data_IF_844189364533
#
_entry.id   IF_844189364533
#
_cell.length_a   1.000
_cell.length_b   1.000
_cell.length_c   1.000
_cell.angle_alpha   90.00
_cell.angle_beta   90.00
_cell.angle_gamma   90.00
#
_symmetry.space_group_name_H-M   'P 1'
#
loop_
_entity.id
_entity.type
_entity.pdbx_description
1 polymer ?
#
# COMPACT_ATOMS: atom_id res chain seq x y z
N UNK A 1 3.13 25.56 -26.22
CA UNK A 1 1.76 24.88 -25.88
C UNK A 1 1.13 24.03 -25.63
N UNK A 2 0.93 23.92 -24.32
CA UNK A 2 0.57 23.17 -23.05
C UNK A 2 -0.46 22.98 -21.98
N UNK A 3 -1.12 24.61 -22.45
CA UNK A 3 -2.34 24.72 -21.40
C UNK A 3 -3.47 24.60 -21.99
N UNK A 4 -3.46 24.13 -22.80
CA UNK A 4 -4.90 23.70 -22.93
C UNK A 4 -5.28 22.17 -22.44
N UNK A 5 -4.16 20.94 -22.60
CA UNK A 5 -3.96 19.39 -22.29
C UNK A 5 -4.35 19.13 -20.81
N UNK A 6 -3.68 20.15 -20.06
CA UNK A 6 -3.63 20.20 -18.48
C UNK A 6 -5.09 20.77 -17.78
N UNK A 7 -5.48 21.26 -18.77
CA UNK A 7 -7.32 21.81 -18.09
C UNK A 7 -8.37 20.19 -17.82
N UNK A 8 -8.17 19.98 -19.13
CA UNK A 8 -9.18 18.77 -19.86
C UNK A 8 -8.85 17.75 -19.54
N UNK A 9 -7.41 17.52 -18.88
CA UNK A 9 -7.29 16.20 -17.98
C UNK A 9 -7.80 16.23 -16.48
N UNK A 10 -7.61 17.97 -15.99
CA UNK A 10 -8.01 17.49 -14.58
C UNK A 10 -9.27 17.43 -14.57
N UNK A 11 -10.32 17.88 -15.39
CA UNK A 11 -12.03 17.83 -15.34
C UNK A 11 -12.09 16.32 -15.39
N UNK A 12 -11.50 15.37 -16.12
CA UNK A 12 -11.34 14.47 -16.55
C UNK A 12 -11.18 13.66 -14.84
N UNK A 13 -9.93 13.61 -14.42
CA UNK A 13 -9.71 13.23 -13.16
C UNK A 13 -10.76 13.51 -12.13
N UNK A 14 -11.01 14.65 -12.15
CA UNK A 14 -12.26 15.22 -11.35
C UNK A 14 -13.71 14.51 -11.74
N UNK A 15 -13.87 13.94 -12.57
CA UNK A 15 -15.21 13.10 -12.71
C UNK A 15 -15.18 11.89 -12.71
N UNK A 16 -13.97 11.31 -12.92
CA UNK A 16 -13.55 9.87 -12.32
C UNK A 16 -13.42 9.41 -11.05
N UNK A 17 -12.83 9.99 -10.62
CA UNK A 17 -12.97 9.95 -8.45
C UNK A 17 -13.46 10.73 -7.89
N UNK A 18 -14.41 11.50 -7.94
CA UNK A 18 -15.29 12.35 -7.59
C UNK A 18 -16.85 11.94 -6.96
N UNK A 19 -16.79 10.79 -7.09
CA UNK A 19 -18.36 9.91 -6.98
C UNK A 19 -17.70 9.28 -5.35
N UNK A 20 -17.63 10.22 -4.28
CA UNK A 20 -18.04 9.45 -3.22
C UNK A 20 -19.10 8.82 -2.61
N UNK A 21 -18.71 7.49 -2.58
CA UNK A 21 -20.06 6.23 -2.38
C UNK A 21 -20.68 6.59 -1.14
N UNK A 22 -21.74 7.39 -0.98
CA UNK A 22 -22.11 7.26 0.35
C UNK A 22 -23.09 6.61 1.04
N UNK A 23 -23.20 5.84 1.97
CA UNK A 23 -24.10 5.33 2.83
C UNK A 23 -25.39 6.39 2.53
N UNK A 24 -26.61 5.96 2.07
CA UNK A 24 -28.02 6.48 2.06
C UNK A 24 -29.42 6.07 2.60
N UNK A 25 -29.41 4.72 3.16
CA UNK A 25 -30.17 4.75 4.02
C UNK A 25 -29.08 3.05 4.26
N UNK A 26 -29.82 2.46 5.50
CA UNK A 26 -29.02 0.85 6.38
C UNK A 26 -31.04 0.65 6.74
N UNK A 27 -30.77 -0.66 6.75
CA UNK A 27 -31.54 -2.22 7.73
C UNK A 27 -31.35 -2.70 8.26
N UNK A 28 -30.65 -2.77 9.54
CA UNK A 28 -30.28 -3.85 10.53
C UNK A 28 -31.34 -5.70 10.02
N UNK A 29 -30.47 -6.25 9.88
CA UNK A 29 -30.89 -7.97 9.94
C UNK A 29 -31.00 -9.01 10.88
N UNK A 30 -30.76 -10.03 10.78
CA UNK A 30 -30.53 -10.99 12.16
C UNK A 30 -28.91 -10.81 12.30
N UNK A 31 -28.74 -11.12 13.31
CA UNK A 31 -27.14 -10.81 13.40
C UNK A 31 -26.38 -9.63 13.29
N UNK A 32 -24.94 -9.71 12.65
CA UNK A 32 -24.52 -8.52 12.08
C UNK A 32 -24.69 -8.39 10.89
N UNK A 33 -25.53 -8.48 9.89
CA UNK A 33 -25.88 -8.56 8.71
C UNK A 33 -26.98 -7.05 8.94
N UNK A 34 -26.76 -6.10 8.03
CA UNK A 34 -27.10 -5.12 7.34
C UNK A 34 -27.43 -5.03 5.81
N UNK A 35 -28.50 -4.49 5.72
CA UNK A 35 -29.29 -3.77 4.21
C UNK A 35 -28.87 -2.91 3.90
N UNK A 36 -27.66 -2.08 2.63
CA UNK A 36 -27.36 -1.14 2.67
C UNK A 36 -27.65 -0.73 1.62
N UNK A 37 -28.18 0.54 1.02
CA UNK A 37 -28.01 1.46 -0.15
C UNK A 37 -27.22 2.37 -0.12
N UNK A 38 -26.66 2.82 -1.25
CA UNK A 38 -25.63 3.53 -1.85
C UNK A 38 -26.48 4.75 -2.45
N UNK A 39 -25.24 5.79 -2.50
CA UNK A 39 -25.73 6.90 -3.34
C UNK A 39 -25.43 6.52 -4.69
N UNK A 40 -25.12 5.53 -5.31
CA UNK A 40 -25.14 5.15 -6.51
C UNK A 40 -26.10 4.19 -6.71
N UNK A 41 -27.25 3.55 -5.76
CA UNK A 41 -28.10 3.04 -6.57
C UNK A 41 -27.90 1.27 -6.06
N UNK A 42 -26.63 1.38 -5.58
CA UNK A 42 -26.14 0.33 -5.07
C UNK A 42 -26.79 -0.42 -4.00
N UNK A 43 -27.48 -1.60 -4.35
CA UNK A 43 -27.93 -2.06 -2.43
C UNK A 43 -27.18 -3.28 -2.09
N UNK A 44 -26.55 -3.79 -1.08
CA UNK A 44 -26.65 -4.77 -0.78
C UNK A 44 -26.22 -5.40 0.78
N UNK A 45 -27.01 -6.62 0.95
CA UNK A 45 -26.44 -7.13 2.61
C UNK A 45 -24.62 -7.43 2.58
N UNK A 46 -24.03 -6.89 3.82
CA UNK A 46 -22.99 -6.79 4.74
C UNK A 46 -23.06 -7.07 5.84
N UNK A 47 -22.52 -8.14 5.71
CA UNK A 47 -22.01 -8.76 7.26
C UNK A 47 -20.98 -8.14 7.68
N UNK A 48 -21.38 -7.16 9.17
CA UNK A 48 -20.80 -6.31 9.87
C UNK A 48 -19.28 -7.24 11.45
N UNK A 49 -19.69 -7.93 11.28
CA UNK A 49 -19.06 -9.19 12.08
C UNK A 49 -17.94 -8.94 12.13
N UNK A 50 -17.29 -9.02 11.30
CA UNK A 50 -15.45 -8.72 10.98
C UNK A 50 -14.93 -7.23 11.15
N UNK A 51 -15.83 -6.11 11.03
CA UNK A 51 -15.50 -4.86 11.45
C UNK A 51 -15.67 -4.38 12.83
N UNK A 52 -16.70 -5.08 13.68
CA UNK A 52 -16.85 -4.98 15.18
C UNK A 52 -15.89 -5.90 16.04
N UNK A 53 -14.68 -5.38 15.72
CA UNK A 53 -13.49 -5.19 16.87
C UNK A 53 -12.90 -4.56 17.47
N UNK A 54 -11.95 -4.95 19.05
CA UNK A 54 -11.50 -3.91 19.55
C UNK A 54 -12.24 -3.14 20.46
N UNK A 55 -11.76 -2.23 21.72
CA UNK A 55 -12.58 -1.74 22.57
C UNK A 55 -14.27 -0.96 22.34
N UNK A 56 -13.55 0.11 20.78
CA UNK A 56 -14.79 1.14 20.59
C UNK A 56 -16.24 0.22 19.88
N UNK A 57 -15.88 -1.03 19.55
CA UNK A 57 -16.61 -1.54 18.85
C UNK A 57 -17.22 -2.95 20.00
N UNK A 58 -16.47 -3.00 21.18
CA UNK A 58 -16.91 -3.82 21.89
C UNK A 58 -18.60 -3.78 22.31
N UNK A 59 -18.98 -2.62 23.02
CA UNK A 59 -20.30 -2.50 23.46
C UNK A 59 -21.88 -2.65 22.43
N UNK A 60 -21.34 -2.62 20.90
CA UNK A 60 -22.08 -2.73 19.56
C UNK A 60 -21.98 -3.67 19.05
N UNK A 61 -20.68 -4.76 19.68
CA UNK A 61 -20.49 -6.27 19.29
C UNK A 61 -21.42 -7.17 20.39
N UNK A 62 -21.71 -6.62 21.68
CA UNK A 62 -21.77 -7.51 22.88
C UNK A 62 -23.78 -7.35 22.74
N UNK A 63 -24.08 -5.70 22.70
CA UNK A 63 -25.42 -5.57 22.76
C UNK A 63 -26.48 -5.59 21.22
N UNK A 64 -27.26 -6.51 21.20
CA UNK A 64 -27.62 -6.42 19.95
C UNK A 64 -29.16 -5.21 19.78
N UNK A 65 -29.60 -4.05 20.59
CA UNK A 65 -30.22 -3.30 20.91
C UNK A 65 -29.50 -2.34 20.40
N UNK A 66 -28.30 -2.18 20.82
CA UNK A 66 -27.38 -0.78 20.46
C UNK A 66 -26.69 -1.18 19.08
N UNK A 67 -26.18 -2.76 18.79
CA UNK A 67 -25.93 -2.58 17.03
C UNK A 67 -27.23 -2.13 16.70
N UNK A 68 -28.21 -2.51 16.54
CA UNK A 68 -29.86 -2.31 15.97
C UNK A 68 -29.99 -0.87 15.92
N UNK A 69 -29.63 0.08 16.81
CA UNK A 69 -29.50 1.57 17.17
C UNK A 69 -28.53 2.16 15.94
N UNK A 70 -27.89 1.65 14.98
CA UNK A 70 -27.20 2.37 14.12
C UNK A 70 -28.18 3.29 13.19
N UNK A 71 -27.82 4.71 12.52
CA UNK A 71 -28.12 5.27 11.85
C UNK A 71 -27.25 6.03 10.77
N UNK A 72 -27.94 6.70 9.68
CA UNK A 72 -26.95 7.39 8.48
C UNK A 72 -26.80 8.84 9.25
N UNK A 73 -25.27 8.74 9.27
CA UNK A 73 -24.82 10.58 9.49
C UNK A 73 -23.76 10.32 8.64
N UNK A 74 -23.55 11.66 8.06
CA UNK A 74 -22.30 12.16 7.38
C UNK A 74 -22.16 11.32 6.02
N UNK A 75 -23.36 10.48 5.47
CA UNK A 75 -23.06 9.53 4.45
C UNK A 75 -22.54 8.35 5.06
N UNK A 76 -22.37 7.76 6.46
CA UNK A 76 -21.75 6.06 6.71
C UNK A 76 -22.61 5.85 7.75
N UNK A 77 -22.80 5.26 8.12
CA UNK A 77 -23.39 4.26 9.39
C UNK A 77 -22.51 4.92 11.02
N UNK A 78 -23.09 5.35 11.73
CA UNK A 78 -23.24 5.62 13.53
C UNK A 78 -24.08 5.10 14.20
N UNK A 79 -23.27 4.41 15.36
CA UNK A 79 -24.03 4.30 16.66
C UNK A 79 -23.94 5.23 17.69
N UNK A 80 -24.62 5.08 18.45
CA UNK A 80 -24.79 6.29 20.07
C UNK A 80 -23.34 6.83 20.35
N UNK A 81 -22.73 7.53 20.33
CA UNK A 81 -21.41 7.78 20.74
C UNK A 81 -20.47 7.73 20.31
N UNK A 82 -20.76 8.68 18.97
CA UNK A 82 -20.20 9.02 17.69
C UNK A 82 -19.31 7.84 16.82
N UNK A 83 -19.14 6.68 17.19
CA UNK A 83 -19.02 5.16 16.94
C UNK A 83 -19.36 5.21 15.16
N UNK A 84 -18.54 5.28 14.34
CA UNK A 84 -18.98 4.68 12.82
C UNK A 84 -18.20 3.65 12.08
N UNK A 85 -18.49 3.23 11.16
CA UNK A 85 -17.32 2.79 10.15
C UNK A 85 -17.38 3.76 8.83
N UNK A 86 -16.18 3.92 8.24
CA UNK A 86 -15.95 4.55 7.19
C UNK A 86 -16.77 3.93 5.98
N UNK A 87 -17.07 4.59 5.15
CA UNK A 87 -18.20 4.28 3.95
C UNK A 87 -16.95 3.71 2.63
N UNK A 88 -15.95 3.55 2.35
CA UNK A 88 -15.10 2.92 1.63
C UNK A 88 -14.98 2.27 2.43
N UNK A 89 -15.04 1.42 3.42
CA UNK A 89 -15.03 0.66 4.39
C UNK A 89 -16.12 -0.36 3.42
N UNK A 90 -17.04 0.02 3.78
CA UNK A 90 -18.05 -0.37 3.55
C UNK A 90 -18.73 -0.52 1.98
N UNK A 91 -18.52 0.00 1.37
CA UNK A 91 -18.10 0.15 -0.05
C UNK A 91 -17.54 -0.83 -0.60
N UNK A 92 -16.02 -0.94 -0.66
CA UNK A 92 -15.25 -1.62 -1.10
C UNK A 92 -14.78 -3.07 -0.24
N UNK A 93 -14.94 -3.04 0.91
CA UNK A 93 -14.84 -4.03 1.78
C UNK A 93 -13.27 -4.44 1.79
N UNK A 94 -12.47 -5.37 1.60
CA UNK A 94 -11.47 -5.57 1.27
C UNK A 94 -10.40 -5.74 0.37
N UNK A 95 -11.18 -4.93 -0.77
CA UNK A 95 -11.16 -4.57 -2.26
C UNK A 95 -10.18 -3.48 -2.46
N UNK A 96 -9.14 -3.22 -2.89
CA UNK A 96 -8.57 -2.09 -3.26
C UNK A 96 -9.35 -0.63 -3.42
N UNK A 97 -9.55 0.52 -3.23
CA UNK A 97 -10.29 1.36 -3.74
C UNK A 97 -9.48 2.04 -4.76
N UNK A 98 -10.47 2.24 -5.93
CA UNK A 98 -9.96 2.37 -7.35
C UNK A 98 -8.91 3.40 -7.57
N UNK A 99 -8.65 4.69 -6.56
CA UNK A 99 -7.67 5.72 -6.79
C UNK A 99 -7.04 5.11 -6.44
N UNK A 100 -6.20 4.20 -5.42
CA UNK A 100 -4.85 3.63 -4.74
C UNK A 100 -4.58 2.43 -5.61
N UNK A 101 -5.17 1.81 -5.96
CA UNK A 101 -4.87 0.97 -7.52
C UNK A 101 -3.98 1.91 -8.59
N UNK A 102 -4.59 2.75 -9.17
CA UNK A 102 -4.05 3.38 -9.89
C UNK A 102 -2.58 4.48 -9.82
N UNK A 103 -3.11 5.34 -8.53
CA UNK A 103 -1.96 5.94 -7.96
C UNK A 103 -0.67 5.39 -7.80
N UNK A 104 -0.74 3.44 -7.21
CA UNK A 104 0.69 2.95 -7.33
C UNK A 104 0.80 2.40 -8.52
N UNK A 105 0.06 2.46 -9.98
CA UNK A 105 0.14 2.22 -11.14
C UNK A 105 1.46 3.58 -11.44
N UNK A 106 0.27 4.77 -11.45
CA UNK A 106 1.23 6.14 -11.80
C UNK A 106 2.76 6.41 -11.10
N UNK A 107 3.31 5.45 -9.92
CA UNK A 107 4.08 5.76 -9.02
C UNK A 107 4.71 4.92 -9.82
N UNK A 108 4.48 3.95 -10.14
CA UNK A 108 5.68 2.61 -11.06
C UNK A 108 5.84 3.12 -12.26
N UNK A 109 4.71 3.87 -13.17
CA UNK A 109 5.43 4.51 -13.79
C UNK A 109 6.37 5.87 -14.01
N UNK A 110 6.27 6.71 -13.39
CA UNK A 110 7.11 7.95 -12.82
C UNK A 110 8.54 7.15 -12.95
N UNK A 111 8.80 5.90 -11.82
CA UNK A 111 9.79 5.64 -11.84
C UNK A 111 10.53 4.91 -12.85
N UNK A 112 9.70 4.07 -13.43
CA UNK A 112 9.73 3.38 -14.96
C UNK A 112 10.59 4.53 -15.56
N UNK A 113 9.95 5.64 -15.92
CA UNK A 113 10.03 6.75 -16.67
C UNK A 113 11.28 7.59 -16.20
N UNK A 114 11.53 7.76 -14.72
CA UNK A 114 13.34 8.20 -14.45
C UNK A 114 14.45 7.43 -14.38
N UNK A 115 14.23 6.25 -14.62
CA UNK A 115 15.25 4.92 -14.97
C UNK A 115 15.21 4.74 -16.50
N UNK A 116 14.22 5.56 -17.48
CA UNK A 116 14.71 5.33 -18.81
C UNK A 116 15.64 6.56 -19.12
N UNK A 117 14.99 7.65 -18.76
CA UNK A 117 15.79 8.92 -18.85
C UNK A 117 17.33 8.53 -18.09
N UNK A 118 17.44 8.37 -16.99
CA UNK A 118 18.87 7.98 -16.46
C UNK A 118 19.72 7.31 -16.98
N UNK A 119 19.20 6.39 -18.17
CA UNK A 119 19.53 5.27 -18.60
C UNK A 119 20.05 6.19 -20.48
N UNK A 120 18.81 6.83 -20.79
CA UNK A 120 19.05 7.47 -22.28
C UNK A 120 20.21 8.62 -21.61
N UNK A 121 20.47 9.33 -20.56
CA UNK A 121 21.69 10.47 -20.27
C UNK A 121 22.46 9.74 -20.06
N UNK A 122 22.74 8.74 -19.49
CA UNK A 122 24.14 8.05 -19.57
C UNK A 122 24.69 7.74 -20.30
N UNK A 123 23.63 6.92 -21.35
CA UNK A 123 24.05 6.46 -22.72
C UNK A 123 24.91 8.04 -24.09
N UNK A 124 23.57 8.97 -23.79
CA UNK A 124 24.28 11.04 -24.06
C UNK A 124 25.68 11.05 -23.68
N UNK A 125 25.51 10.72 -22.46
CA UNK A 125 27.13 11.13 -21.60
C UNK A 125 28.38 10.56 -22.36
N UNK A 126 28.03 9.41 -22.76
CA UNK A 126 29.38 8.41 -23.22
C UNK A 126 29.11 8.53 -24.67
N UNK A 127 29.37 9.42 -25.43
CA UNK A 127 29.45 9.35 -26.91
C UNK A 127 30.87 8.90 -27.75
N UNK A 128 31.61 8.68 -26.52
CA UNK A 128 33.37 7.99 -27.20
C UNK A 128 33.58 7.14 -26.38
N UNK A 129 33.46 5.51 -26.19
CA UNK A 129 33.67 4.67 -25.76
C UNK A 129 34.76 3.87 -26.86
N UNK A 130 35.71 4.67 -27.25
CA UNK A 130 36.62 4.24 -27.84
C UNK A 130 37.58 3.02 -26.97
N UNK A 131 37.07 1.62 -27.38
CA UNK A 131 37.32 0.57 -26.92
C UNK A 131 38.56 0.47 -26.62
N UNK A 132 39.58 1.02 -25.62
CA UNK A 132 40.71 0.46 -24.97
C UNK A 132 40.70 -1.01 -24.99
N UNK A 133 41.48 -1.31 -26.27
CA UNK A 133 41.77 -2.96 -25.74
C UNK A 133 42.94 -2.73 -24.79
N UNK A 134 42.84 -2.91 -23.87
CA UNK A 134 44.20 -3.31 -22.64
C UNK A 134 44.24 -4.47 -22.68
N UNK A 135 45.16 -4.98 -23.22
CA UNK A 135 45.85 -6.22 -23.35
C UNK A 135 45.84 -6.73 -22.01
N UNK A 136 45.29 -7.92 -21.94
CA UNK A 136 44.92 -8.56 -20.22
C UNK A 136 46.90 -8.64 -20.12
N UNK A 137 47.07 -8.55 -19.06
CA UNK A 137 48.76 -8.97 -17.98
C UNK A 137 48.68 -9.96 -18.28
N UNK A 138 49.69 -11.14 -18.98
CA UNK A 138 49.51 -12.54 -18.24
C UNK A 138 49.25 -12.94 -16.86
N UNK A 139 48.73 -14.18 -16.73
CA UNK A 139 48.88 -14.60 -14.86
C UNK A 139 49.76 -14.98 -14.57
N UNK A 140 49.90 -14.38 -13.65
CA UNK A 140 51.36 -15.12 -12.87
C UNK A 140 50.97 -15.90 -11.95
N UNK A 141 51.93 -17.18 -12.52
CA UNK A 141 51.92 -18.34 -11.74
C UNK A 141 51.87 -18.29 -10.49
N UNK A 142 51.05 -18.78 -9.71
CA UNK A 142 51.04 -19.46 -8.14
C UNK A 142 51.87 -20.39 -8.00
N UNK A 143 53.22 -20.31 -7.08
CA UNK A 143 54.28 -20.48 -6.24
C UNK A 143 53.27 -21.36 -5.06
N UNK A 144 53.44 -22.58 -4.50
CA UNK A 144 52.78 -23.32 -3.79
C UNK A 144 54.14 -23.11 -2.38
N UNK A 145 53.72 -21.99 -1.29
CA UNK A 145 53.97 -21.70 -0.12
C UNK A 145 53.73 -23.07 1.16
N UNK A 146 54.82 -23.44 1.17
CA UNK A 146 55.02 -24.49 2.33
C UNK A 146 54.70 -24.69 3.35
N UNK A 147 53.79 -25.77 3.90
CA UNK A 147 53.12 -25.34 5.32
C UNK A 147 54.18 -25.78 6.27
N UNK A 148 54.41 -24.87 7.48
CA UNK A 148 55.30 -25.12 8.65
C UNK A 148 54.34 -25.16 9.81
N UNK A 149 54.74 -26.21 10.69
CA UNK A 149 54.44 -26.52 11.87
C UNK A 149 54.70 -25.28 12.69
N UNK A 150 54.07 -25.27 14.30
CA UNK A 150 54.71 -25.13 14.93
C UNK A 150 53.57 -24.85 16.29
N UNK A 151 53.30 -26.51 17.17
CA UNK A 151 53.73 -26.24 18.18
C UNK A 151 53.21 -25.40 19.46
N UNK A 152 51.80 -25.88 20.50
CA UNK A 152 51.74 -25.77 21.97
C UNK A 152 53.02 -25.15 22.31
N UNK A 153 51.73 -23.79 23.15
CA UNK A 153 52.04 -23.48 24.81
C UNK A 153 51.36 -22.45 25.84
N UNK A 154 50.65 -23.20 26.24
CA UNK A 154 50.18 -22.61 27.86
C UNK A 154 49.91 -20.76 27.83
N UNK A 155 49.83 -20.17 29.13
CA UNK A 155 48.37 -20.32 30.02
C UNK A 155 47.78 -19.25 30.33
N UNK A 156 46.35 -19.28 30.66
CA UNK A 156 46.18 -18.98 32.45
C UNK A 156 45.75 -17.86 32.43
N UNK A 157 43.83 -17.50 32.64
CA UNK A 157 43.17 -16.88 34.31
C UNK A 157 42.93 -15.38 34.06
N UNK A 158 42.20 -15.41 34.69
CA UNK A 158 41.09 -14.10 35.52
C UNK A 158 39.98 -13.16 34.48
N UNK A 159 38.78 -13.01 34.74
CA UNK A 159 38.07 -13.16 35.61
C UNK A 159 37.05 -12.19 35.78
N UNK A 160 35.58 -13.25 36.38
CA UNK A 160 34.44 -12.65 36.72
C UNK A 160 34.36 -11.22 37.14
N UNK A 161 33.56 -10.36 36.48
CA UNK A 161 32.43 -10.10 37.36
C UNK A 161 31.85 -9.00 36.70
#
# INVERSE_FOLDING_TARGET
>A
MNSQTNHTKNAVYRTKYTKLIRVQSVRPLEKFKVHFTFTDGTERDIDLDKYLWGPVFEPVRNDPDLFRAMYVEGGTITWPGEVDIDPDTLYYGDKPVPWMVEYEEWQKEQKARQVRERRLKAKRASPNGRRKTTKAPAPKKRTPKSRARRVVGTKSAAEHK
#
